data_IF_736862863374
#
_entry.id   IF_736862863374
#
_cell.length_a   1.000
_cell.length_b   1.000
_cell.length_c   1.000
_cell.angle_alpha   90.00
_cell.angle_beta   90.00
_cell.angle_gamma   90.00
#
_symmetry.space_group_name_H-M   'P 1'
#
loop_
_entity.id
_entity.type
_entity.pdbx_description
1 polymer ?
#
# COMPACT_ATOMS: atom_id res chain seq x y z
N UNK A 1 -22.06 -2.68 3.31
CA UNK A 1 -21.11 -3.18 2.68
C UNK A 1 -19.50 -3.34 3.42
N UNK A 2 -19.25 -3.62 2.70
CA UNK A 2 -17.37 -3.99 3.69
C UNK A 2 -16.78 -2.71 3.51
N UNK A 3 -16.11 -1.96 4.32
CA UNK A 3 -14.95 -1.27 3.62
C UNK A 3 -13.46 -1.31 4.76
N UNK A 4 -12.96 -1.43 4.02
CA UNK A 4 -11.03 -1.95 4.74
C UNK A 4 -10.12 -0.57 4.37
N UNK A 5 -9.89 0.20 5.55
CA UNK A 5 -9.25 1.45 5.61
C UNK A 5 -7.52 0.79 6.09
N UNK A 6 -6.94 1.18 5.22
CA UNK A 6 -5.28 1.08 4.98
C UNK A 6 -4.97 2.72 5.28
N UNK A 7 -4.48 2.27 6.71
CA UNK A 7 -3.71 3.97 6.77
C UNK A 7 -1.44 3.93 6.99
N UNK A 8 -1.11 4.80 6.89
CA UNK A 8 -0.04 5.17 6.96
C UNK A 8 0.57 4.38 8.41
N UNK A 9 1.54 3.44 8.30
CA UNK A 9 2.16 2.88 9.25
C UNK A 9 1.43 2.03 9.87
N UNK A 10 0.27 1.50 9.59
CA UNK A 10 -0.66 0.21 9.98
C UNK A 10 -0.55 -1.04 8.80
N UNK A 11 0.32 -2.03 9.46
CA UNK A 11 0.25 -3.08 8.63
C UNK A 11 -1.28 -3.26 7.99
N UNK A 12 -2.09 -3.29 9.49
CA UNK A 12 -3.64 -3.53 9.23
C UNK A 12 -4.66 -3.32 8.71
N UNK A 13 -5.31 -3.60 7.71
CA UNK A 13 -6.66 -2.63 7.65
C UNK A 13 -7.64 -2.31 8.78
N UNK A 14 -8.03 -1.29 9.25
CA UNK A 14 -9.23 -1.19 9.97
C UNK A 14 -10.85 -1.79 8.97
N UNK A 15 -10.95 -2.88 9.26
CA UNK A 15 -12.72 -3.27 8.72
C UNK A 15 -13.44 -2.51 9.43
N UNK A 16 -14.68 -2.35 8.94
CA UNK A 16 -16.16 -2.23 9.11
C UNK A 16 -16.87 -2.11 8.38
N UNK A 17 -18.51 -2.39 8.51
CA UNK A 17 -19.40 -2.82 7.93
C UNK A 17 -20.73 -1.54 7.93
N UNK A 18 -20.50 -0.77 6.63
CA UNK A 18 -21.38 0.28 6.82
C UNK A 18 -22.39 0.33 5.51
N UNK A 19 -23.52 0.79 5.79
CA UNK A 19 -24.78 1.60 4.88
C UNK A 19 -24.09 2.30 3.81
N UNK A 20 -25.02 1.82 2.75
CA UNK A 20 -24.05 2.37 1.54
C UNK A 20 -24.38 4.09 1.60
N UNK A 21 -25.73 4.60 2.01
CA UNK A 21 -26.35 5.73 2.06
C UNK A 21 -25.49 6.89 3.24
N UNK A 22 -24.59 6.22 3.78
CA UNK A 22 -23.64 6.89 4.69
C UNK A 22 -22.47 7.91 4.45
N UNK A 23 -22.49 9.19 4.39
CA UNK A 23 -21.04 9.60 3.78
C UNK A 23 -19.99 9.09 4.19
N UNK A 24 -18.89 9.02 2.78
CA UNK A 24 -18.06 8.91 2.99
C UNK A 24 -16.94 9.20 4.39
N UNK A 25 -17.13 10.61 4.42
CA UNK A 25 -16.54 11.35 5.49
C UNK A 25 -16.27 11.09 6.59
N UNK A 26 -17.73 10.95 7.26
CA UNK A 26 -18.41 10.39 8.56
C UNK A 26 -17.79 9.04 8.81
N UNK A 27 -17.72 7.96 8.24
CA UNK A 27 -17.04 7.24 8.06
C UNK A 27 -15.47 6.93 8.55
N UNK A 28 -14.65 7.80 7.98
CA UNK A 28 -13.44 8.10 8.24
C UNK A 28 -12.75 9.49 9.20
N UNK A 29 -11.95 9.03 10.23
CA UNK A 29 -11.36 9.65 10.88
C UNK A 29 -9.67 10.16 9.76
N UNK A 30 -10.18 10.97 9.45
CA UNK A 30 -8.78 11.70 8.23
C UNK A 30 -8.06 13.07 9.31
N UNK A 31 -6.66 12.66 9.34
CA UNK A 31 -5.83 14.15 9.43
C UNK A 31 -6.06 14.91 8.33
N UNK A 32 -5.19 16.26 9.20
CA UNK A 32 -5.40 17.66 8.28
C UNK A 32 -4.63 17.07 6.95
N UNK A 33 -5.16 17.03 5.87
CA UNK A 33 -4.50 17.41 4.41
C UNK A 33 -4.44 15.68 4.13
N UNK A 34 -5.07 14.74 4.85
CA UNK A 34 -5.15 13.14 4.79
C UNK A 34 -6.07 12.94 3.38
N UNK A 35 -5.91 12.36 1.70
CA UNK A 35 -6.32 12.42 1.34
C UNK A 35 -7.07 10.17 0.79
N UNK A 36 -8.05 10.86 0.29
CA UNK A 36 -8.52 8.79 0.43
C UNK A 36 -8.73 8.44 -1.06
N UNK A 37 -8.05 7.25 -1.48
CA UNK A 37 -8.20 6.57 -2.51
C UNK A 37 -9.08 5.42 -2.25
N UNK A 38 -9.28 4.71 -3.69
CA UNK A 38 -9.48 2.96 -3.80
C UNK A 38 -8.26 2.68 -4.10
N UNK A 39 -8.15 1.35 -3.49
CA UNK A 39 -6.63 0.61 -3.89
C UNK A 39 -6.96 0.35 -5.37
N UNK A 40 -5.87 0.65 -5.90
CA UNK A 40 -5.34 0.18 -7.40
C UNK A 40 -6.05 1.61 -8.18
N UNK A 41 -6.62 2.03 -7.84
CA UNK A 41 -6.95 3.83 -8.09
C UNK A 41 -6.43 4.86 -7.48
N UNK A 42 -5.99 5.78 -8.81
CA UNK A 42 -5.05 7.17 -8.19
C UNK A 42 -6.00 8.34 -8.23
N UNK A 43 -7.35 8.32 -8.63
CA UNK A 43 -8.60 9.35 -8.16
C UNK A 43 -8.57 9.34 -6.45
N UNK A 44 -8.48 10.86 -6.77
CA UNK A 44 -8.83 10.86 -5.05
C UNK A 44 -10.30 10.87 -4.88
N UNK A 45 -11.07 10.16 -3.83
CA UNK A 45 -12.56 9.96 -3.43
C UNK A 45 -12.86 10.95 -2.95
N UNK A 46 -14.34 12.10 -3.27
CA UNK A 46 -15.00 12.71 -2.62
C UNK A 46 -15.26 12.01 -1.74
N UNK A 47 -15.13 12.85 -0.50
CA UNK A 47 -15.55 12.27 0.81
C UNK A 47 -16.92 12.89 1.27
N UNK A 48 -17.14 13.89 0.47
CA UNK A 48 -18.43 14.79 1.27
C UNK A 48 -19.87 13.82 0.71
N UNK A 49 -20.14 12.81 -0.71
CA UNK A 49 -20.71 12.36 -1.09
C UNK A 49 -21.01 10.80 -0.48
N UNK A 50 -21.92 9.98 -0.55
CA UNK A 50 -22.34 8.58 0.29
C UNK A 50 -20.78 7.36 -0.22
N UNK A 51 -20.86 6.40 0.13
CA UNK A 51 -20.16 5.19 0.44
C UNK A 51 -20.47 4.69 -1.23
N UNK A 52 -21.74 4.55 -1.56
CA UNK A 52 -21.90 3.75 -2.77
C UNK A 52 -21.89 4.79 -4.29
N UNK A 53 -21.99 6.00 -4.03
CA UNK A 53 -21.57 6.90 -4.64
C UNK A 53 -19.74 7.23 -5.26
N UNK A 54 -19.11 7.62 -4.01
CA UNK A 54 -17.54 7.60 -3.32
C UNK A 54 -16.91 6.10 -4.45
N UNK A 55 -17.44 4.88 -4.34
CA UNK A 55 -16.97 4.12 -4.34
C UNK A 55 -17.74 3.19 -5.68
N UNK A 56 -18.53 3.60 -6.68
CA UNK A 56 -18.89 3.57 -8.03
C UNK A 56 -19.28 1.75 -7.86
N UNK A 57 -19.65 0.97 -7.04
CA UNK A 57 -19.53 -0.35 -7.16
C UNK A 57 -17.98 -0.93 -7.01
N UNK A 58 -16.91 -0.18 -6.37
CA UNK A 58 -15.98 -1.30 -6.65
C UNK A 58 -15.53 -1.54 -5.02
N UNK A 59 -14.78 -2.51 -5.09
CA UNK A 59 -14.67 -3.16 -3.60
C UNK A 59 -14.32 -2.21 -2.58
N UNK A 60 -14.44 -1.83 -1.25
CA UNK A 60 -14.71 -1.27 -0.39
C UNK A 60 -12.87 -1.03 0.39
N UNK A 61 -11.86 -1.47 -0.32
CA UNK A 61 -10.38 -1.13 -0.35
C UNK A 61 -9.87 0.45 0.01
N UNK A 62 -9.55 1.32 0.87
CA UNK A 62 -9.18 2.58 0.95
C UNK A 62 -8.08 2.53 1.12
N UNK A 63 -7.12 3.71 0.81
CA UNK A 63 -5.95 3.88 1.62
C UNK A 63 -6.37 5.11 1.59
N UNK A 64 -5.48 6.23 3.41
CA UNK A 64 -4.89 6.90 3.38
C UNK A 64 -3.84 8.01 3.13
N UNK A 65 -3.45 8.52 2.73
CA UNK A 65 -2.45 9.50 2.70
C UNK A 65 -2.08 10.76 2.36
N UNK A 66 -1.60 11.76 3.03
CA UNK A 66 -1.13 12.94 3.04
C UNK A 66 -0.05 13.15 1.62
N UNK A 67 0.57 12.34 1.44
CA UNK A 67 1.17 12.42 -0.01
C UNK A 67 0.79 11.44 -1.01
N UNK A 68 0.35 12.60 -2.29
CA UNK A 68 0.14 12.08 -4.00
C UNK A 68 1.10 10.93 -4.75
N UNK A 69 2.05 11.28 -4.09
CA UNK A 69 3.64 10.09 -4.58
C UNK A 69 4.33 9.65 -3.51
N UNK A 70 4.93 8.22 -3.23
CA UNK A 70 5.25 7.58 -2.27
C UNK A 70 6.76 7.59 -2.95
N UNK A 71 8.33 7.73 -2.27
CA UNK A 71 9.21 6.96 -2.65
C UNK A 71 9.80 6.25 -1.75
N UNK A 72 9.41 5.18 -2.42
CA UNK A 72 10.38 3.17 -1.58
C UNK A 72 11.38 3.75 -2.40
N UNK A 73 12.39 3.38 -0.95
CA UNK A 73 13.98 2.59 -1.50
C UNK A 73 14.09 1.62 -1.25
N UNK A 74 14.34 0.31 -2.13
CA UNK A 74 14.35 -1.10 -2.19
C UNK A 74 16.11 -1.08 -1.92
N UNK A 75 16.21 -2.34 -1.43
CA UNK A 75 17.50 -2.88 -1.21
C UNK A 75 17.51 -3.63 -1.44
N UNK A 76 18.69 -4.36 -2.20
CA UNK A 76 18.75 -5.56 -2.62
C UNK A 76 20.54 -5.61 -2.57
N UNK A 77 21.03 -6.78 -2.53
CA UNK A 77 22.70 -7.28 -2.51
C UNK A 77 23.43 -6.36 -2.44
N UNK A 78 22.89 -5.36 -1.72
CA UNK A 78 24.05 -4.33 -1.25
C UNK A 78 23.67 -2.96 -1.99
N UNK A 79 22.82 -3.21 -2.67
CA UNK A 79 22.85 -2.00 -3.98
C UNK A 79 21.12 -1.50 -3.43
N UNK A 80 21.25 0.14 -3.37
CA UNK A 80 19.24 0.39 -3.62
C UNK A 80 18.99 1.11 -4.63
N UNK A 81 17.99 0.67 -5.06
CA UNK A 81 16.80 2.17 -5.81
C UNK A 81 15.74 2.00 -5.20
N UNK A 82 15.48 3.53 -6.07
CA UNK A 82 14.60 4.46 -5.52
C UNK A 82 12.86 3.75 -6.56
N UNK A 83 12.02 3.73 -6.23
CA UNK A 83 10.70 3.26 -6.88
C UNK A 83 9.82 4.14 -6.68
N UNK A 84 9.07 5.33 -7.24
CA UNK A 84 8.34 6.30 -7.28
C UNK A 84 6.87 5.24 -7.56
N UNK A 85 6.05 5.65 -6.67
CA UNK A 85 4.75 4.82 -6.38
C UNK A 85 3.29 5.40 -5.87
N UNK A 86 2.22 5.95 -6.38
CA UNK A 86 0.99 6.63 -5.80
C UNK A 86 0.56 5.22 -4.55
N UNK A 87 0.12 6.48 -3.21
CA UNK A 87 -0.30 5.41 -2.28
C UNK A 87 -1.38 4.03 -1.80
N UNK A 88 -2.19 4.13 -3.37
CA UNK A 88 -3.07 4.01 -3.15
C UNK A 88 -2.57 2.10 -3.90
N UNK A 89 -1.35 2.32 -5.29
CA UNK A 89 -0.59 1.00 -4.99
C UNK A 89 -0.26 -0.19 -3.89
N UNK A 90 -0.74 -1.37 -5.13
CA UNK A 90 -0.09 -2.81 -3.99
C UNK A 90 1.19 -3.13 -3.95
N UNK A 91 1.56 -3.23 -3.08
CA UNK A 91 3.32 -3.88 -2.37
C UNK A 91 3.50 -4.96 -3.69
N UNK A 92 2.83 -5.39 -4.53
CA UNK A 92 3.33 -6.13 -5.49
C UNK A 92 3.37 -5.65 -6.76
N UNK A 93 2.84 -4.44 -6.90
CA UNK A 93 2.96 -3.19 -8.01
C UNK A 93 4.93 -2.77 -7.55
N UNK A 94 5.12 -2.31 -5.88
CA UNK A 94 6.42 -2.38 -5.79
C UNK A 94 7.53 -3.04 -6.03
N UNK A 95 6.83 -4.23 -5.72
CA UNK A 95 7.63 -5.34 -6.15
C UNK A 95 8.55 -5.30 -7.40
N UNK A 96 7.27 -5.57 -8.22
CA UNK A 96 7.46 -5.46 -9.62
C UNK A 96 8.34 -4.96 -10.36
N UNK A 97 8.26 -3.39 -9.30
CA UNK A 97 9.13 -2.06 -10.63
C UNK A 97 10.84 -2.21 -10.08
N UNK A 98 11.08 -2.97 -8.70
CA UNK A 98 11.94 -3.19 -7.80
C UNK A 98 12.59 -3.71 -8.73
N UNK A 99 12.12 -5.13 -8.77
CA UNK A 99 12.70 -6.48 -9.62
C UNK A 99 13.33 -5.92 -11.58
N UNK A 100 12.51 -4.97 -12.19
CA UNK A 100 12.79 -4.29 -12.96
C UNK A 100 13.76 -3.13 -12.76
N UNK A 101 13.66 -2.59 -12.07
CA UNK A 101 15.18 -1.53 -11.08
C UNK A 101 16.09 -2.43 -11.56
N UNK A 102 16.34 -3.54 -10.66
CA UNK A 102 17.50 -4.03 -10.58
C UNK A 102 17.94 -4.92 -11.87
N UNK A 103 17.09 -5.35 -12.67
CA UNK A 103 17.28 -5.81 -13.83
C UNK A 103 17.10 -7.48 -13.40
N UNK A 104 16.16 -8.04 -12.80
CA UNK A 104 16.68 -9.31 -12.30
C UNK A 104 15.34 -9.77 -13.06
N UNK A 105 15.84 -11.04 -13.58
CA UNK A 105 14.66 -11.80 -13.97
C UNK A 105 13.91 -12.40 -13.62
N UNK A 106 12.50 -12.70 -14.38
CA UNK A 106 11.30 -13.33 -13.52
C UNK A 106 11.58 -15.13 -12.83
N UNK A 107 12.27 -15.73 -13.45
CA UNK A 107 12.84 -16.72 -12.69
C UNK A 107 14.04 -16.46 -11.30
N UNK A 108 14.58 -15.99 -11.54
CA UNK A 108 15.77 -15.40 -10.10
C UNK A 108 14.71 -14.76 -9.13
N UNK A 109 13.70 -13.50 -9.80
CA UNK A 109 12.69 -13.43 -8.70
C UNK A 109 11.72 -14.27 -8.18
N UNK A 110 11.53 -15.20 -8.53
CA UNK A 110 10.56 -16.16 -8.35
C UNK A 110 10.12 -15.79 -6.59
N UNK A 111 11.29 -16.60 -5.71
CA UNK A 111 11.42 -16.38 -4.61
C UNK A 111 11.73 -15.38 -4.30
N UNK A 112 11.59 -14.00 -4.39
CA UNK A 112 12.32 -12.42 -4.06
C UNK A 112 11.11 -12.22 -3.42
N UNK A 113 10.86 -11.91 -1.70
CA UNK A 113 9.95 -10.99 -1.04
C UNK A 113 10.31 -9.82 -0.83
N UNK A 114 9.38 -8.95 -0.49
CA UNK A 114 9.63 -7.50 0.50
C UNK A 114 9.51 -7.77 1.98
N UNK A 115 10.34 -7.42 2.67
CA UNK A 115 10.33 -6.88 4.15
C UNK A 115 10.92 -5.68 4.61
N UNK A 116 10.45 -4.96 5.62
CA UNK A 116 10.88 -4.34 6.78
C UNK A 116 12.45 -4.67 6.60
N UNK A 117 13.16 -3.27 6.70
CA UNK A 117 14.44 -3.42 6.80
C UNK A 117 14.66 -4.02 8.58
N UNK A 118 15.50 -4.86 8.55
CA UNK A 118 15.44 -5.85 9.57
C UNK A 118 14.24 -6.39 10.84
N UNK A 119 13.34 -6.33 9.78
CA UNK A 119 12.00 -7.65 10.10
C UNK A 119 12.40 -8.65 8.96
N UNK A 120 12.11 -9.99 9.88
CA UNK A 120 11.92 -11.40 9.60
C UNK A 120 10.31 -11.71 8.34
N UNK A 121 9.62 -11.14 9.00
CA UNK A 121 8.15 -11.19 8.34
C UNK A 121 8.33 -10.58 7.20
N UNK A 122 7.47 -11.47 6.07
CA UNK A 122 7.31 -10.93 4.89
C UNK A 122 6.12 -10.13 4.59
N UNK A 123 6.02 -8.63 3.61
CA UNK A 123 4.87 -8.25 3.52
C UNK A 123 3.99 -8.29 2.65
N UNK A 124 2.84 -8.20 2.98
CA UNK A 124 1.88 -8.82 2.23
C UNK A 124 1.96 -7.94 1.25
N UNK A 125 1.65 -8.46 0.04
CA UNK A 125 1.84 -7.53 -1.23
C UNK A 125 0.08 -7.87 -1.79
N UNK A 126 -1.04 -7.70 -1.47
CA UNK A 126 -1.91 -7.42 -1.19
C UNK A 126 -2.45 -5.98 -0.59
N UNK A 127 -1.75 -5.89 -0.21
CA UNK A 127 -2.00 -4.49 0.93
C UNK A 127 -1.37 -2.97 0.05
N UNK A 128 -1.69 -2.22 0.10
CA UNK A 128 -1.07 -0.42 -0.61
C UNK A 128 -0.01 -0.21 -0.19
N UNK A 129 0.50 0.33 -1.01
CA UNK A 129 2.17 0.45 -0.31
C UNK A 129 2.09 1.91 1.05
N UNK A 130 1.14 2.71 0.97
CA UNK A 130 0.64 3.37 1.88
C UNK A 130 0.69 2.49 3.99
N UNK A 131 0.62 1.45 3.74
CA UNK A 131 1.04 0.69 4.99
C UNK A 131 2.52 0.38 5.36
N UNK A 132 3.18 0.72 4.81
CA UNK A 132 4.58 0.69 4.90
C UNK A 132 5.43 1.99 4.76
N UNK A 133 4.92 3.35 4.48
CA UNK A 133 4.71 4.37 5.18
C UNK A 133 4.85 5.39 6.51
N UNK A 134 5.64 5.52 7.16
CA UNK A 134 5.98 5.96 8.32
C UNK A 134 4.96 7.21 8.21
N UNK A 135 3.95 7.41 9.11
CA UNK A 135 3.35 8.32 9.38
C UNK A 135 3.98 9.65 9.09
N UNK A 136 3.45 10.84 8.31
CA UNK A 136 3.53 11.95 8.00
C UNK A 136 4.91 12.10 7.29
N UNK A 137 4.95 10.92 6.63
CA UNK A 137 6.29 11.09 5.45
C UNK A 137 5.78 10.63 4.17
N UNK A 138 6.70 10.80 3.07
CA UNK A 138 6.22 10.43 1.43
C UNK A 138 7.46 9.40 0.90
N UNK A 139 8.09 8.53 1.87
CA UNK A 139 9.39 7.32 2.18
C UNK A 139 9.34 6.55 2.81
N UNK A 140 9.65 5.44 1.84
CA UNK A 140 9.31 4.17 2.56
C UNK A 140 10.54 3.44 2.61
N UNK A 141 11.26 2.79 3.04
CA UNK A 141 12.47 1.56 3.02
C UNK A 141 11.98 0.38 2.98
N UNK A 142 12.16 -0.36 2.44
CA UNK A 142 12.30 -2.24 1.86
C UNK A 142 13.14 -2.62 1.74
N UNK A 143 13.53 -4.35 2.04
CA UNK A 143 14.49 -5.18 1.23
C UNK A 143 13.56 -6.03 0.60
N UNK A 144 14.58 -6.18 -0.93
CA UNK A 144 14.31 -7.32 -1.23
C UNK A 144 14.58 -8.75 -1.07
N UNK A 145 14.11 -9.42 -0.27
CA UNK A 145 14.80 -10.53 -0.29
C UNK A 145 14.48 -11.98 -0.48
N UNK A 146 15.18 -12.64 -0.68
CA UNK A 146 15.10 -14.47 -0.60
C UNK A 146 14.00 -14.93 0.43
N UNK A 147 12.99 -15.17 0.01
CA UNK A 147 11.82 -16.47 1.04
C UNK A 147 12.82 -17.38 1.88
N UNK A 148 12.84 -16.88 3.05
CA UNK A 148 13.48 -18.30 3.84
C UNK A 148 12.60 -19.22 3.85
N UNK A 149 12.40 -20.47 2.82
CA UNK A 149 11.64 -21.51 3.22
C UNK A 149 12.10 -22.72 4.36
N UNK A 150 11.35 -22.65 5.41
CA UNK A 150 11.89 -24.26 6.43
C UNK A 150 12.14 -25.25 5.83
N UNK A 151 13.97 -25.41 5.76
CA UNK A 151 14.09 -26.75 5.26
C UNK A 151 13.43 -27.73 6.51
N UNK A 152 12.44 -28.76 5.62
CA UNK A 152 12.08 -29.78 6.32
C UNK A 152 13.36 -30.87 6.79
#
# INVERSE_FOLDING_TARGET
MRIHKFTAGEAVAQTREVEPDVRLGDLLVLEEDEKVFAVDDEAELDVTVTVAAALAGRPGHLATSACRQIAVTVGYGGADKVVKVHPAIRLRQVRKRAIAAFGISQAAAADLVLRLPGETEDLDLNTPVTTIVPRRTCSAMVDLVHTVRPQG
#
